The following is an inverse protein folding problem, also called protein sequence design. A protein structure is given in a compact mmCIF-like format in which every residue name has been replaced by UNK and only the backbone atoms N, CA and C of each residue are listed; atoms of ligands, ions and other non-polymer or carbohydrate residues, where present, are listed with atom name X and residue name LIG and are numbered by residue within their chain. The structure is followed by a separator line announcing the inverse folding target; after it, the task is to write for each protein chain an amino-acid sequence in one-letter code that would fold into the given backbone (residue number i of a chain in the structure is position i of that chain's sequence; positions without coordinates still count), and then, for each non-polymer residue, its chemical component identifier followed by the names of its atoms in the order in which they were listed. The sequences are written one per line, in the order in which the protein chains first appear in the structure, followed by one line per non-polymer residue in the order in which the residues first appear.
data_IF_840872700906
#
_entry.id   IF_840872700906
#
_cell.length_a   1.000
_cell.length_b   1.000
_cell.length_c   1.000
_cell.angle_alpha   90.00
_cell.angle_beta   90.00
_cell.angle_gamma   90.00
#
_symmetry.space_group_name_H-M   'P 1'
#
loop_
_entity.id
_entity.type
_entity.pdbx_description
1 polymer ?
#
# COMPACT_ATOMS: atom_id res chain seq x y z
N UNK A 1 -29.32 39.67 -41.98
CA UNK A 1 -29.46 38.35 -41.05
C UNK A 1 -28.36 37.54 -40.98
N UNK A 2 -27.78 38.22 -39.70
CA UNK A 2 -26.43 37.19 -39.40
C UNK A 2 -26.41 36.07 -38.64
N UNK A 3 -25.94 34.90 -39.48
CA UNK A 3 -26.18 33.14 -38.93
C UNK A 3 -25.13 33.32 -38.31
N UNK A 4 -25.59 33.16 -37.09
CA UNK A 4 -24.76 32.52 -35.74
C UNK A 4 -24.50 30.72 -36.06
N UNK A 5 -23.37 30.80 -36.09
CA UNK A 5 -22.80 29.13 -36.16
C UNK A 5 -22.82 28.82 -34.30
N UNK A 6 -23.28 27.42 -34.50
CA UNK A 6 -23.95 26.98 -32.86
C UNK A 6 -22.69 26.57 -32.52
N UNK A 7 -22.27 27.07 -31.19
CA UNK A 7 -21.00 26.61 -29.99
C UNK A 7 -21.05 25.76 -29.94
N UNK A 8 -20.13 24.74 -30.64
CA UNK A 8 -19.89 23.63 -30.19
C UNK A 8 -19.45 23.44 -28.70
N UNK A 9 -20.15 22.47 -27.96
CA UNK A 9 -20.42 22.13 -26.39
C UNK A 9 -18.71 21.17 -26.51
N UNK A 10 -17.94 21.81 -25.55
CA UNK A 10 -16.95 21.27 -25.38
C UNK A 10 -17.19 19.58 -24.88
N UNK A 11 -16.90 18.58 -25.17
CA UNK A 11 -17.02 17.35 -25.15
C UNK A 11 -16.37 16.85 -23.43
N UNK A 12 -17.08 17.40 -22.22
CA UNK A 12 -16.44 16.67 -21.30
C UNK A 12 -16.66 14.91 -20.53
N UNK A 13 -16.34 14.28 -22.13
CA UNK A 13 -16.55 12.85 -21.21
C UNK A 13 -15.39 12.64 -20.66
N UNK A 14 -15.04 12.90 -19.16
CA UNK A 14 -14.03 12.62 -18.20
C UNK A 14 -13.95 11.50 -19.11
N UNK A 15 -12.87 10.58 -19.17
CA UNK A 15 -12.80 9.30 -19.52
C UNK A 15 -12.43 9.02 -18.23
N UNK A 16 -12.96 7.77 -17.53
CA UNK A 16 -13.14 7.39 -16.29
C UNK A 16 -11.42 6.65 -16.37
N UNK A 17 -11.08 6.74 -15.64
CA UNK A 17 -9.58 6.01 -15.48
C UNK A 17 -10.20 4.67 -15.56
N UNK A 18 -10.15 3.79 -16.73
CA UNK A 18 -9.99 2.50 -16.87
C UNK A 18 -8.65 1.78 -15.93
N UNK A 19 -9.67 1.47 -14.53
CA UNK A 19 -8.90 1.07 -13.21
C UNK A 19 -8.29 -0.56 -13.96
N UNK A 20 -7.23 0.04 -13.67
CA UNK A 20 -5.96 -1.02 -13.98
C UNK A 20 -6.05 -2.61 -13.35
N UNK A 21 -6.89 -3.70 -14.05
CA UNK A 21 -7.16 -4.65 -13.19
C UNK A 21 -5.88 -5.01 -13.09
N UNK A 22 -4.42 -5.29 -13.37
CA UNK A 22 -3.37 -5.91 -12.28
C UNK A 22 -2.63 -5.63 -10.90
N UNK A 23 -3.20 -4.22 -10.47
CA UNK A 23 -3.38 -3.35 -9.19
C UNK A 23 -4.57 -4.10 -8.13
N UNK A 24 -5.64 -4.41 -8.67
CA UNK A 24 -6.71 -4.74 -8.06
C UNK A 24 -6.47 -6.64 -7.69
N UNK A 25 -5.83 -7.01 -8.97
CA UNK A 25 -5.31 -8.82 -8.64
C UNK A 25 -4.86 -8.68 -8.05
N UNK A 26 -3.68 -7.86 -7.61
CA UNK A 26 -2.69 -8.33 -6.15
C UNK A 26 -3.03 -7.80 -4.77
N UNK A 27 -4.01 -6.76 -4.93
CA UNK A 27 -4.28 -6.26 -3.71
C UNK A 27 -5.55 -6.38 -3.14
N UNK A 28 -6.17 -6.97 -4.12
CA UNK A 28 -7.95 -7.80 -3.68
C UNK A 28 -7.19 -9.40 -2.39
N UNK A 29 -6.77 -9.99 -3.46
CA UNK A 29 -6.44 -11.72 -2.56
C UNK A 29 -5.70 -11.18 -1.56
N UNK A 30 -4.59 -10.20 -1.32
CA UNK A 30 -3.64 -9.97 -0.36
C UNK A 30 -4.36 -9.58 0.94
N UNK A 31 -5.48 -8.60 0.27
CA UNK A 31 -6.78 -7.80 1.30
C UNK A 31 -7.31 -9.49 2.13
N UNK A 32 -7.92 -10.23 1.48
CA UNK A 32 -8.37 -11.07 1.42
C UNK A 32 -8.13 -12.53 2.28
N UNK A 33 -6.71 -12.51 1.86
CA UNK A 33 -5.68 -13.78 2.78
C UNK A 33 -5.80 -12.77 4.09
N UNK A 34 -5.38 -11.37 4.20
CA UNK A 34 -5.24 -10.93 5.89
C UNK A 34 -6.00 -11.12 6.16
N UNK A 35 -7.98 -11.05 5.75
CA UNK A 35 -8.77 -10.62 6.62
C UNK A 35 -9.44 -12.62 6.70
N UNK A 36 -9.35 -13.11 6.10
CA UNK A 36 -9.24 -14.83 6.45
C UNK A 36 -8.50 -15.38 7.56
N UNK A 37 -6.70 -15.05 7.44
CA UNK A 37 -5.77 -15.19 8.45
C UNK A 37 -6.44 -14.29 9.53
N UNK A 38 -6.87 -13.46 9.48
CA UNK A 38 -7.30 -12.63 11.12
C UNK A 38 -8.43 -13.26 11.83
N UNK A 39 -9.13 -13.47 10.47
CA UNK A 39 -10.76 -14.49 11.22
C UNK A 39 -10.46 -15.91 11.44
N UNK A 40 -9.33 -16.18 11.02
CA UNK A 40 -8.45 -17.90 11.41
C UNK A 40 -8.32 -17.47 12.22
N UNK A 41 -7.60 -16.48 13.02
CA UNK A 41 -6.73 -16.29 14.17
C UNK A 41 -7.86 -16.05 15.15
N UNK A 42 -8.94 -15.34 14.92
CA UNK A 42 -9.92 -15.23 15.89
C UNK A 42 -10.63 -16.30 16.71
N UNK A 43 -11.01 -16.97 15.04
CA UNK A 43 -11.87 -17.70 15.37
C UNK A 43 -10.87 -19.28 16.66
N UNK A 44 -9.57 -19.28 15.72
CA UNK A 44 -8.86 -20.16 16.66
C UNK A 44 -8.92 -20.01 18.06
N UNK A 45 -8.79 -18.47 18.74
CA UNK A 45 -9.07 -18.18 19.78
C UNK A 45 -10.12 -18.30 20.61
N UNK A 46 -11.11 -17.96 20.10
CA UNK A 46 -12.54 -18.29 20.72
C UNK A 46 -12.50 -19.97 20.89
N UNK A 47 -12.17 -20.69 20.27
CA UNK A 47 -12.32 -22.10 19.75
C UNK A 47 -11.16 -22.53 21.26
N UNK A 48 -10.51 -21.82 21.18
CA UNK A 48 -9.43 -22.19 22.02
C UNK A 48 -9.88 -21.83 23.72
N UNK A 49 -10.58 -20.55 24.11
CA UNK A 49 -11.45 -19.94 24.83
C UNK A 49 -12.52 -21.50 25.56
N UNK A 50 -12.89 -21.75 24.61
CA UNK A 50 -14.81 -22.77 24.59
C UNK A 50 -13.64 -23.91 25.04
N UNK A 51 -12.84 -24.84 24.24
CA UNK A 51 -12.67 -25.97 24.70
C UNK A 51 -11.70 -26.20 26.13
N UNK A 52 -11.56 -25.27 27.13
CA UNK A 52 -11.26 -25.23 28.47
C UNK A 52 -12.34 -25.45 29.32
N UNK A 53 -12.79 -26.98 29.57
CA UNK A 53 -13.87 -27.16 30.89
C UNK A 53 -13.75 -26.41 31.85
N UNK A 54 -12.64 -25.52 32.30
CA UNK A 54 -12.96 -24.48 33.76
C UNK A 54 -11.70 -23.41 33.46
N UNK A 55 -12.07 -22.52 33.02
CA UNK A 55 -10.97 -21.42 32.41
C UNK A 55 -10.40 -20.64 33.54
N UNK A 56 -10.68 -20.88 34.88
CA UNK A 56 -10.32 -20.71 36.46
C UNK A 56 -9.13 -20.96 36.46
N UNK A 57 -8.97 -22.44 36.10
CA UNK A 57 -7.41 -23.47 36.61
C UNK A 57 -6.81 -22.84 35.67
N UNK A 58 -7.32 -22.63 33.93
CA UNK A 58 -5.79 -22.55 33.21
C UNK A 58 -5.37 -21.23 33.64
N UNK A 59 -5.67 -20.04 33.48
CA UNK A 59 -5.19 -18.95 33.97
C UNK A 59 -4.42 -19.37 35.35
N UNK A 60 -4.65 -20.13 36.32
CA UNK A 60 -3.97 -20.36 37.42
C UNK A 60 -2.79 -21.29 37.23
N UNK A 61 -2.94 -22.06 36.16
CA UNK A 61 -1.27 -21.98 35.76
C UNK A 61 -0.54 -21.26 34.88
N UNK A 62 -1.59 -20.18 34.15
CA UNK A 62 -0.71 -19.26 33.36
C UNK A 62 -0.60 -18.11 34.08
N UNK A 63 -0.75 -17.70 35.32
CA UNK A 63 -0.39 -16.99 36.30
C UNK A 63 1.50 -17.40 36.54
N UNK A 64 1.96 -18.00 35.93
CA UNK A 64 3.35 -17.89 36.11
C UNK A 64 3.70 -16.25 35.21
N UNK A 65 4.54 -15.75 35.87
CA UNK A 65 4.89 -14.57 35.30
C UNK A 65 5.59 -14.73 34.21
N UNK A 66 5.46 -14.24 33.26
CA UNK A 66 6.15 -14.24 31.64
C UNK A 66 7.65 -13.81 32.26
N UNK A 67 8.50 -14.51 31.90
CA UNK A 67 10.04 -14.24 32.50
C UNK A 67 10.36 -12.95 31.50
N UNK A 68 11.19 -12.59 32.06
CA UNK A 68 11.47 -10.72 31.68
C UNK A 68 12.05 -10.98 30.39
N UNK A 69 12.66 -11.97 29.97
CA UNK A 69 13.01 -12.51 28.40
C UNK A 69 11.85 -12.20 27.64
N UNK A 70 10.23 -12.43 27.79
CA UNK A 70 9.17 -12.69 27.00
C UNK A 70 8.84 -11.19 27.10
N UNK A 71 8.51 -10.80 28.40
CA UNK A 71 8.21 -9.38 28.34
C UNK A 71 8.79 -8.47 27.72
N UNK A 72 10.65 -8.49 27.45
CA UNK A 72 11.19 -7.92 26.57
C UNK A 72 10.94 -7.77 25.19
N UNK A 73 10.70 -9.23 24.37
CA UNK A 73 10.10 -9.57 23.27
C UNK A 73 8.93 -9.17 23.34
N UNK A 74 8.24 -9.08 23.35
CA UNK A 74 6.86 -8.45 23.06
C UNK A 74 7.07 -6.95 22.98
N UNK A 75 7.64 -6.24 24.09
CA UNK A 75 8.09 -5.08 23.64
C UNK A 75 8.63 -4.32 22.35
N UNK A 76 9.33 -5.48 22.07
CA UNK A 76 10.02 -5.77 20.90
C UNK A 76 9.42 -5.73 19.74
N UNK A 77 8.69 -6.75 19.28
CA UNK A 77 7.41 -6.84 18.62
C UNK A 77 6.65 -5.87 18.18
N UNK A 78 6.64 -5.18 19.53
CA UNK A 78 5.25 -4.31 19.18
C UNK A 78 6.36 -2.94 18.80
N UNK A 79 7.19 -2.82 19.02
CA UNK A 79 7.99 -1.40 18.51
C UNK A 79 8.68 -1.78 17.26
N UNK A 80 8.98 -2.89 17.15
CA UNK A 80 9.13 -2.82 15.32
C UNK A 80 7.93 -3.18 14.38
N UNK A 81 6.91 -3.56 14.98
CA UNK A 81 5.66 -3.28 13.97
C UNK A 81 5.31 -1.43 14.03
N UNK A 82 5.17 -0.86 15.08
CA UNK A 82 5.03 0.37 14.65
C UNK A 82 5.97 1.05 14.15
N UNK A 83 7.41 0.50 14.06
CA UNK A 83 8.62 1.29 13.24
C UNK A 83 8.27 1.00 11.34
N UNK A 84 8.00 -0.69 11.72
CA UNK A 84 7.45 -1.30 10.05
C UNK A 84 6.32 -0.41 9.45
N UNK A 85 5.38 0.02 10.08
CA UNK A 85 3.90 0.49 9.80
C UNK A 85 4.53 2.11 9.19
N UNK A 86 5.07 2.62 10.25
CA UNK A 86 4.87 4.16 9.89
C UNK A 86 6.05 4.07 8.92
N UNK A 87 7.45 3.31 8.67
CA UNK A 87 8.09 3.81 7.80
C UNK A 87 7.46 3.08 6.19
N UNK A 88 6.39 2.24 6.44
CA UNK A 88 5.62 1.49 5.23
C UNK A 88 4.97 3.10 4.65
N UNK A 89 4.34 3.65 5.93
CA UNK A 89 3.09 4.66 5.22
C UNK A 89 3.69 6.05 4.60
N UNK A 90 5.28 6.48 5.17
CA UNK A 90 6.35 7.55 4.97
C UNK A 90 7.06 6.88 3.68
N UNK A 91 7.06 6.13 3.47
CA UNK A 91 7.79 5.64 1.83
C UNK A 91 6.51 5.63 0.96
N UNK A 92 5.41 4.99 1.29
CA UNK A 92 4.25 4.92 0.20
C UNK A 92 3.44 6.15 0.09
N UNK A 93 3.31 7.05 1.33
CA UNK A 93 2.80 8.47 1.03
C UNK A 93 3.79 9.84 0.48
N UNK A 94 5.15 9.55 0.79
CA UNK A 94 6.21 10.51 0.23
C UNK A 94 6.72 10.08 -1.21
N UNK A 95 6.40 8.67 -1.78
CA UNK A 95 6.01 8.29 -3.22
C UNK A 95 5.15 8.72 -3.96
N UNK A 96 4.07 8.74 -3.58
CA UNK A 96 2.63 9.40 -3.76
C UNK A 96 2.53 10.82 -3.81
N UNK A 97 3.14 11.87 -3.15
CA UNK A 97 3.39 12.98 -3.02
C UNK A 97 4.25 13.18 -4.28
N UNK A 98 5.60 13.34 -4.12
CA UNK A 98 5.84 13.41 -5.44
C UNK A 98 5.49 13.23 -6.84
N UNK A 99 4.65 12.09 -7.18
CA UNK A 99 4.03 11.78 -8.22
C UNK A 99 2.95 12.57 -8.63
N UNK A 100 2.36 12.75 -7.53
CA UNK A 100 1.24 13.55 -7.77
C UNK A 100 1.42 15.33 -7.57
N UNK A 101 2.34 15.57 -7.28
CA UNK A 101 3.12 16.81 -7.17
C UNK A 101 3.89 16.91 -9.12
N UNK A 102 3.88 16.39 -9.58
CA UNK A 102 4.96 15.60 -10.78
C UNK A 102 3.78 16.23 -11.81
N UNK A 103 2.23 15.08 -11.60
CA UNK A 103 0.89 15.35 -12.29
C UNK A 103 0.43 16.79 -12.70
N UNK A 104 0.59 17.34 -11.61
CA UNK A 104 -0.16 18.69 -11.42
C UNK A 104 0.73 19.69 -11.91
N UNK A 105 2.63 19.48 -12.11
CA UNK A 105 2.96 20.01 -12.92
C UNK A 105 3.03 20.11 -14.35
N UNK A 106 2.92 18.57 -14.74
CA UNK A 106 2.57 18.11 -15.93
C UNK A 106 1.54 17.37 -16.13
N UNK A 107 0.39 17.84 -16.65
CA UNK A 107 -0.95 17.03 -17.06
C UNK A 107 -0.46 16.34 -17.97
N UNK A 108 0.23 16.53 -19.16
CA UNK A 108 0.50 15.51 -20.25
C UNK A 108 2.24 15.47 -20.59
N UNK A 109 2.00 14.07 -21.42
CA UNK A 109 3.40 14.15 -22.00
C UNK A 109 3.87 14.37 -23.11
N UNK A 110 4.21 16.04 -23.61
CA UNK A 110 3.97 16.70 -24.26
C UNK A 110 5.98 16.72 -24.97
N UNK A 111 6.73 16.58 -24.23
CA UNK A 111 8.02 16.89 -24.27
C UNK A 111 8.98 15.77 -23.85
N UNK A 112 9.92 15.71 -24.35
CA UNK A 112 11.11 14.79 -23.91
C UNK A 112 11.82 15.19 -22.13
N UNK A 113 12.11 16.18 -21.74
CA UNK A 113 12.40 16.79 -21.25
C UNK A 113 11.47 16.25 -19.59
N UNK A 114 10.04 16.31 -19.58
CA UNK A 114 9.07 15.66 -18.88
C UNK A 114 9.67 14.32 -18.67
N UNK A 115 9.55 13.87 -19.52
CA UNK A 115 10.35 12.01 -19.93
C UNK A 115 11.11 11.89 -18.88
N UNK A 116 12.57 13.06 -19.21
CA UNK A 116 13.38 13.10 -18.01
C UNK A 116 13.11 12.95 -16.91
N UNK A 117 12.61 13.88 -16.55
CA UNK A 117 12.18 14.12 -15.32
C UNK A 117 11.20 13.21 -14.58
N UNK A 118 10.38 11.74 -15.10
CA UNK A 118 9.66 11.43 -14.71
C UNK A 118 10.64 10.23 -14.43
N UNK A 119 11.69 9.71 -15.40
CA UNK A 119 12.93 8.70 -15.05
C UNK A 119 13.13 8.78 -13.82
N UNK A 120 13.86 9.62 -13.26
CA UNK A 120 14.33 9.23 -12.10
C UNK A 120 13.46 9.36 -11.15
N UNK A 121 11.81 10.12 -10.71
CA UNK A 121 11.07 9.54 -9.91
C UNK A 121 10.39 8.35 -9.84
N UNK A 122 10.87 7.63 -11.09
CA UNK A 122 10.33 6.19 -11.25
C UNK A 122 10.96 5.33 -10.60
N UNK A 123 12.38 5.67 -11.18
CA UNK A 123 13.47 4.94 -10.46
C UNK A 123 13.61 4.80 -9.33
N UNK A 124 13.05 6.35 -8.52
CA UNK A 124 12.92 6.13 -6.90
C UNK A 124 12.02 5.33 -6.19
N UNK A 125 11.04 5.26 -6.93
CA UNK A 125 9.60 4.39 -6.80
C UNK A 125 9.81 2.92 -6.79
N UNK A 126 11.03 2.13 -7.86
CA UNK A 126 10.91 1.18 -8.07
C UNK A 126 12.44 0.54 -6.39
N UNK A 127 13.30 1.32 -6.29
CA UNK A 127 14.01 1.32 -5.30
C UNK A 127 13.41 0.93 -3.72
N UNK A 128 11.88 2.04 -3.66
CA UNK A 128 11.29 1.65 -2.54
C UNK A 128 10.62 0.53 -2.61
N UNK A 129 9.73 -0.11 -3.09
CA UNK A 129 9.46 -1.34 -3.93
C UNK A 129 9.75 -2.59 -2.66
N UNK A 130 11.22 -3.01 -2.83
CA UNK A 130 11.77 -3.83 -2.07
C UNK A 130 11.67 -3.27 -0.42
N UNK A 131 12.07 -2.57 -0.26
CA UNK A 131 12.12 -1.51 0.75
C UNK A 131 10.51 -1.62 1.38
N UNK A 132 9.62 -1.31 0.62
CA UNK A 132 8.16 -1.36 1.47
C UNK A 132 8.32 -3.13 1.41
N UNK A 133 8.32 -3.54 0.73
CA UNK A 133 7.90 -5.27 0.78
C UNK A 133 8.37 -6.08 1.49
N UNK A 134 9.67 -5.60 2.44
CA UNK A 134 10.64 -5.36 3.59
C UNK A 134 9.37 -5.08 5.14
N UNK A 135 8.85 -3.82 4.98
CA UNK A 135 8.74 -3.66 5.79
C UNK A 135 7.02 -4.41 5.96
N UNK A 136 6.66 -4.66 5.17
CA UNK A 136 4.91 -5.33 5.37
C UNK A 136 5.05 -6.51 5.51
N UNK A 137 6.81 -7.30 5.25
CA UNK A 137 6.87 -8.42 5.91
C UNK A 137 6.70 -8.76 7.21
N UNK A 138 7.83 -7.68 7.83
CA UNK A 138 8.04 -7.38 9.42
C UNK A 138 6.93 -6.87 10.06
N UNK A 139 5.81 -6.17 9.36
CA UNK A 139 4.51 -5.74 9.88
C UNK A 139 3.50 -6.51 10.61
N UNK A 140 3.21 -7.41 8.99
CA UNK A 140 2.34 -8.97 9.01
C UNK A 140 2.84 -9.63 9.91
N UNK A 141 3.98 -10.10 10.28
CA UNK A 141 4.78 -11.21 11.48
C UNK A 141 4.49 -10.31 12.77
N UNK A 142 4.80 -9.28 13.09
CA UNK A 142 4.88 -8.45 14.28
C UNK A 142 3.30 -8.42 14.32
N UNK A 143 2.53 -7.85 13.80
CA UNK A 143 1.15 -7.58 13.93
C UNK A 143 0.37 -8.65 13.94
N UNK A 144 0.90 -9.70 13.66
CA UNK A 144 -0.14 -10.67 13.90
C UNK A 144 0.48 -11.14 15.07
N UNK A 145 1.31 -11.24 15.77
CA UNK A 145 1.90 -11.85 17.04
C UNK A 145 1.69 -10.53 18.36
N UNK A 146 1.36 -9.46 17.73
CA UNK A 146 0.73 -8.03 18.58
C UNK A 146 -0.77 -8.66 18.88
N UNK A 147 -1.51 -9.09 17.66
CA UNK A 147 -2.83 -9.58 17.96
C UNK A 147 -3.61 -10.40 18.76
N UNK A 148 -2.07 -11.72 19.07
CA UNK A 148 -2.52 -12.46 19.96
C UNK A 148 -2.10 -12.51 21.37
N UNK A 149 -1.54 -11.46 21.37
CA UNK A 149 -0.68 -10.99 22.89
C UNK A 149 -1.03 -10.21 23.69
N UNK A 150 -1.13 -8.81 23.22
CA UNK A 150 -1.25 -7.73 23.73
C UNK A 150 -2.79 -7.74 24.28
N UNK A 151 -2.83 -6.30 24.75
CA UNK A 151 -4.20 -6.14 25.15
C UNK A 151 -5.15 -5.36 24.22
N UNK A 152 -6.49 -5.42 24.68
CA UNK A 152 -7.67 -4.72 23.73
C UNK A 152 -7.37 -3.15 22.54
N UNK A 153 -6.17 -2.61 23.56
CA UNK A 153 -6.10 -1.05 22.76
C UNK A 153 -4.69 -1.01 22.17
N UNK A 154 -3.92 -1.78 22.32
CA UNK A 154 -2.62 -2.19 21.37
C UNK A 154 -3.01 -2.54 20.20
N UNK A 155 -4.43 -4.06 20.20
CA UNK A 155 -4.94 -4.68 19.27
C UNK A 155 -5.56 -3.30 18.67
N UNK A 156 -6.18 -2.43 18.98
CA UNK A 156 -7.27 -1.30 17.82
C UNK A 156 -5.81 -0.40 17.37
N UNK A 157 -4.26 -0.21 17.77
CA UNK A 157 -3.35 0.50 17.19
C UNK A 157 -3.00 -0.59 16.06
N UNK A 158 -3.09 -1.60 16.34
CA UNK A 158 -2.25 -2.30 14.91
C UNK A 158 -3.42 -2.31 14.10
N UNK A 159 -4.63 -3.02 14.45
CA UNK A 159 -5.84 -2.65 13.40
C UNK A 159 -6.08 -1.10 12.35
N UNK A 160 -5.95 0.00 13.13
CA UNK A 160 -5.84 1.35 13.23
C UNK A 160 -4.52 1.11 11.92
N UNK A 161 -3.94 1.11 12.34
CA UNK A 161 -2.60 1.24 11.46
C UNK A 161 -2.79 0.72 10.31
N UNK A 162 -2.89 -0.90 10.40
CA UNK A 162 -3.44 -1.12 8.85
C UNK A 162 -4.02 -1.16 8.28
N UNK A 163 -5.29 0.14 8.64
CA UNK A 163 -6.46 0.54 7.24
C UNK A 163 -6.04 1.99 7.15
N UNK A 164 -5.48 2.48 7.84
CA UNK A 164 -4.47 3.66 7.22
C UNK A 164 -4.07 3.63 6.05
N UNK A 165 -2.56 2.14 6.56
CA UNK A 165 -1.55 2.11 5.52
C UNK A 165 -2.18 1.31 4.24
N UNK A 166 -3.37 0.57 4.46
CA UNK A 166 -4.19 0.71 2.89
C UNK A 166 -4.94 1.21 2.62
N UNK A 167 -5.08 2.59 3.10
CA UNK A 167 -5.81 3.60 2.46
C UNK A 167 -4.71 4.85 1.79
N UNK A 168 -3.19 4.67 2.28
CA UNK A 168 -1.96 5.11 2.01
C UNK A 168 -1.67 4.45 0.40
N UNK A 169 -1.57 3.21 0.55
CA UNK A 169 -1.63 2.57 -0.34
C UNK A 169 -2.20 2.26 -1.76
N UNK A 170 -3.64 2.20 -1.12
CA UNK A 170 -4.73 2.40 -2.33
C UNK A 170 -4.50 3.76 -2.80
N UNK A 171 -4.42 5.02 -2.19
CA UNK A 171 -4.06 6.27 -2.75
C UNK A 171 -2.93 6.55 -3.86
N UNK A 172 -1.88 5.81 -3.17
CA UNK A 172 -0.54 6.15 -4.18
C UNK A 172 -0.56 5.37 -5.34
N UNK A 173 -1.06 4.02 -5.33
CA UNK A 173 -1.37 2.96 -6.53
C UNK A 173 -2.63 4.03 -7.63
N UNK A 174 -3.30 5.01 -7.32
CA UNK A 174 -4.41 5.80 -8.07
C UNK A 174 -3.52 6.36 -8.57
N UNK A 175 -2.48 7.21 -8.44
CA UNK A 175 -1.42 8.50 -8.48
C UNK A 175 -0.89 7.79 -9.64
N UNK A 176 -0.31 6.68 -8.99
CA UNK A 176 0.87 6.09 -10.37
C UNK A 176 -0.28 5.63 -11.53
N UNK A 177 -1.24 4.69 -11.71
CA UNK A 177 -2.09 4.75 -12.63
C UNK A 177 -2.22 6.21 -13.68
N UNK A 178 -3.05 7.19 -12.79
CA UNK A 178 -2.88 8.56 -13.20
C UNK A 178 -1.32 8.76 -14.22
N UNK A 179 0.02 8.49 -13.66
CA UNK A 179 0.76 9.05 -13.89
C UNK A 179 1.39 8.06 -15.13
N UNK A 180 0.50 6.55 -15.01
CA UNK A 180 0.81 5.77 -16.50
C UNK A 180 -0.17 5.95 -17.38
N UNK A 181 -1.20 6.79 -16.77
CA UNK A 181 -1.94 7.15 -18.10
C UNK A 181 -2.32 8.27 -18.72
N UNK A 182 -1.18 9.09 -18.58
CA UNK A 182 -0.87 10.59 -19.49
C UNK A 182 -0.69 10.16 -21.12
N UNK A 183 -1.67 11.53 -21.23
CA UNK A 183 -1.54 11.33 -23.27
C UNK A 183 -0.05 11.64 -24.02
N UNK A 184 0.14 10.85 -24.69
CA UNK A 184 1.56 11.49 -25.76
C UNK A 184 1.32 11.76 -26.43
N UNK A 185 1.34 13.20 -26.98
CA UNK A 185 1.21 14.18 -28.56
C UNK A 185 2.36 13.42 -29.54
N UNK A 186 3.52 13.17 -29.11
CA UNK A 186 4.25 12.58 -30.10
C UNK A 186 4.60 10.80 -30.36
N UNK A 187 4.73 10.40 -31.54
CA UNK A 187 4.44 8.71 -31.45
C UNK A 187 5.80 7.91 -31.00
N UNK A 188 6.75 8.97 -31.13
CA UNK A 188 8.07 8.71 -30.88
C UNK A 188 8.48 8.48 -29.24
N UNK A 189 8.20 9.90 -28.30
CA UNK A 189 8.10 9.57 -27.56
C UNK A 189 7.20 8.90 -26.78
N UNK A 190 5.91 8.64 -26.58
CA UNK A 190 5.41 7.38 -26.88
C UNK A 190 5.70 5.81 -26.29
N UNK A 191 6.45 5.79 -27.47
CA UNK A 191 6.99 4.23 -27.64
C UNK A 191 8.13 4.13 -25.96
N UNK A 192 8.66 5.22 -26.22
CA UNK A 192 9.82 5.26 -25.29
C UNK A 192 9.10 5.60 -23.55
N UNK A 193 7.95 6.20 -23.60
CA UNK A 193 7.11 6.45 -22.65
C UNK A 193 6.78 5.16 -21.63
N UNK A 194 5.92 4.19 -22.99
CA UNK A 194 5.67 2.92 -22.41
C UNK A 194 6.73 2.15 -22.02
N UNK A 195 7.31 2.16 -22.51
CA UNK A 195 8.79 1.44 -22.42
C UNK A 195 9.06 1.25 -20.70
N UNK A 196 8.83 3.08 -20.41
CA UNK A 196 9.53 3.53 -19.28
C UNK A 196 8.41 2.58 -17.96
N UNK A 197 7.13 2.95 -18.48
CA UNK A 197 5.69 2.33 -17.73
C UNK A 197 6.20 1.12 -17.87
N UNK A 198 6.24 0.12 -18.64
CA UNK A 198 6.32 -1.25 -18.25
C UNK A 198 7.45 -1.54 -17.83
N UNK A 199 8.65 -1.01 -17.51
CA UNK A 199 9.43 -1.26 -16.76
C UNK A 199 9.69 -1.09 -14.99
N UNK A 200 8.72 -0.27 -15.23
CA UNK A 200 8.33 0.13 -13.88
C UNK A 200 7.69 -1.06 -12.94
N UNK A 201 6.33 -1.58 -13.98
CA UNK A 201 5.59 -2.63 -13.86
C UNK A 201 6.30 -3.73 -13.56
N UNK A 202 7.46 -4.25 -14.32
CA UNK A 202 7.75 -5.48 -14.26
C UNK A 202 9.00 -5.92 -13.75
N UNK A 203 9.53 -5.01 -13.39
CA UNK A 203 11.27 -5.13 -13.14
C UNK A 203 11.50 -4.30 -11.48
N UNK A 204 11.85 -4.89 -10.59
CA UNK A 204 12.60 -4.48 -9.69
C UNK A 204 13.64 -3.40 -9.38
N UNK A 205 14.67 -3.57 -10.56
CA UNK A 205 15.53 -2.50 -10.93
C UNK A 205 15.54 -1.68 -12.40
N UNK A 206 15.59 -0.32 -12.45
CA UNK A 206 15.14 0.31 -13.76
C UNK A 206 16.14 0.40 -14.40
N UNK A 207 16.06 -0.12 -16.03
CA UNK A 207 16.84 -0.54 -16.86
C UNK A 207 17.58 1.03 -17.74
N UNK A 208 16.85 2.18 -17.27
CA UNK A 208 16.98 3.17 -17.91
C UNK A 208 17.27 4.67 -16.99
#
# INVERSE_FOLDING_TARGET
MIEIDPIDEPDFSIDRPEFNPLSVTIIVPLVLIMLMLTYVAYVVYDLKLQAVPNPKELFKSIDQEPSELFKAIDRMAFGLFLLSEVGQIFLCGYSGLQLNRFLHQHPAMNNYEILERLKPLVRTNMYFVPVGLLFIGVALVTGIFCLYQHDLLEKAVVLCLWFVSTGVAIRCSVIENKVRAMESTEPVLKAEYESVCQSWLQRMFPDF
#
